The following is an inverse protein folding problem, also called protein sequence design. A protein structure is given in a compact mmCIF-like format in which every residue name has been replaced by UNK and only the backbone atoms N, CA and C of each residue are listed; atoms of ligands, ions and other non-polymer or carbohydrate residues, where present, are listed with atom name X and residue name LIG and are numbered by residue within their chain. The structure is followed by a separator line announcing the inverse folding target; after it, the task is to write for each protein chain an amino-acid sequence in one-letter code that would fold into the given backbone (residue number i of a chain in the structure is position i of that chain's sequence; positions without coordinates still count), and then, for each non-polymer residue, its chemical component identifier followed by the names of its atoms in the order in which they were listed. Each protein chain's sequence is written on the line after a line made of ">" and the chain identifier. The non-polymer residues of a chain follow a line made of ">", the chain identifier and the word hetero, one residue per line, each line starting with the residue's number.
data_IF_364051692332
#
_entry.id   IF_364051692332
#
_cell.length_a   1.000
_cell.length_b   1.000
_cell.length_c   1.000
_cell.angle_alpha   90.00
_cell.angle_beta   90.00
_cell.angle_gamma   90.00
#
_symmetry.space_group_name_H-M   'P 1'
#
loop_
_entity.id
_entity.type
_entity.pdbx_description
1 polymer ?
#
# COMPACT_ATOMS: atom_id res chain seq x y z
N UNK A 1 -0.27 -4.97 16.83
CA UNK A 1 -1.11 -5.01 15.37
C UNK A 1 -0.37 -3.26 14.99
N UNK A 2 0.02 -4.00 14.46
CA UNK A 2 0.42 -2.61 12.96
C UNK A 2 -0.16 -1.37 12.82
N UNK A 3 -0.41 -0.75 12.60
CA UNK A 3 -1.46 0.26 12.29
C UNK A 3 -1.13 1.22 11.10
N UNK A 4 -1.96 0.94 10.21
CA UNK A 4 -1.87 1.67 8.97
C UNK A 4 -2.45 3.15 9.38
N UNK A 5 -1.49 4.26 8.89
CA UNK A 5 -1.59 5.61 8.43
C UNK A 5 -1.88 6.33 7.48
N UNK A 6 -2.91 6.96 7.10
CA UNK A 6 -3.50 7.57 6.21
C UNK A 6 -2.26 9.08 6.00
N UNK A 7 -1.90 8.70 4.94
CA UNK A 7 -0.44 9.74 4.76
C UNK A 7 -1.04 11.35 4.25
N UNK A 8 -2.21 11.36 3.90
CA UNK A 8 -3.32 12.45 3.97
C UNK A 8 -3.93 13.06 5.33
N UNK A 9 -4.93 12.36 5.65
CA UNK A 9 -5.64 13.13 7.05
C UNK A 9 -4.73 12.38 8.24
N UNK A 10 -3.66 11.77 8.67
CA UNK A 10 -2.61 11.23 9.32
C UNK A 10 -3.61 10.07 10.46
N UNK A 11 -4.78 9.85 9.76
CA UNK A 11 -5.92 8.95 11.01
C UNK A 11 -5.25 7.20 10.37
N UNK A 12 -5.64 6.92 11.42
CA UNK A 12 -5.98 4.93 11.23
C UNK A 12 -6.35 4.74 9.90
N UNK A 13 -6.44 3.66 9.63
CA UNK A 13 -6.65 3.12 8.96
C UNK A 13 -6.85 1.63 8.73
N UNK A 14 -8.02 1.52 8.59
CA UNK A 14 -8.83 -0.11 8.31
C UNK A 14 -8.61 -0.79 7.35
N UNK A 15 -8.34 -2.34 7.20
CA UNK A 15 -7.36 -2.67 6.17
C UNK A 15 -8.86 -2.76 5.43
N UNK A 16 -10.00 -2.94 5.41
CA UNK A 16 -11.15 -2.92 4.45
C UNK A 16 -11.25 -1.78 4.15
N UNK A 17 -10.95 -0.15 4.43
CA UNK A 17 -11.11 0.69 4.44
C UNK A 17 -9.95 1.66 3.83
N UNK A 18 -9.25 0.82 3.58
CA UNK A 18 -7.22 1.16 2.88
C UNK A 18 -7.25 0.81 1.60
N UNK A 19 -6.40 1.50 1.09
CA UNK A 19 -5.96 1.70 -0.17
C UNK A 19 -4.76 1.89 0.10
N UNK A 20 -3.60 1.30 -1.08
CA UNK A 20 -1.82 1.73 -1.53
C UNK A 20 -2.93 2.10 -3.09
N UNK A 21 -2.33 3.97 -2.87
CA UNK A 21 -2.35 4.34 -4.45
C UNK A 21 -1.16 4.87 -4.77
N UNK A 22 -0.67 5.00 -6.45
CA UNK A 22 0.30 6.12 -6.70
C UNK A 22 0.14 6.39 -8.16
N UNK A 23 1.07 7.12 -8.42
CA UNK A 23 0.94 7.48 -10.02
C UNK A 23 2.05 7.20 -10.94
N UNK A 24 1.50 6.61 -12.05
CA UNK A 24 2.19 6.53 -13.30
C UNK A 24 1.73 7.06 -14.27
N UNK A 25 2.96 7.76 -14.61
CA UNK A 25 2.70 8.54 -15.99
C UNK A 25 4.28 8.64 -16.72
N UNK A 26 4.74 8.91 -18.04
CA UNK A 26 5.85 9.00 -18.60
C UNK A 26 6.97 7.96 -17.86
N UNK A 27 6.40 6.49 -17.71
CA UNK A 27 7.55 5.92 -17.69
C UNK A 27 8.07 6.00 -16.51
N UNK A 28 7.43 6.31 -15.66
CA UNK A 28 7.81 6.71 -13.91
C UNK A 28 6.28 6.68 -13.14
N UNK A 29 7.21 6.05 -11.99
CA UNK A 29 6.23 5.12 -10.52
C UNK A 29 6.54 6.63 -9.82
N UNK A 30 5.64 7.32 -9.09
CA UNK A 30 5.75 8.44 -8.02
C UNK A 30 4.83 8.27 -7.35
N UNK A 31 4.65 9.05 -5.97
CA UNK A 31 3.73 9.30 -4.92
C UNK A 31 3.28 8.02 -4.59
N UNK A 32 3.54 6.98 -4.18
CA UNK A 32 3.18 5.91 -3.09
C UNK A 32 2.41 6.49 -1.87
N UNK A 33 1.03 6.13 -1.83
CA UNK A 33 0.51 6.75 -0.37
C UNK A 33 -0.15 5.57 -0.12
N UNK A 34 -0.42 5.43 1.01
CA UNK A 34 -1.84 4.58 1.82
C UNK A 34 -2.72 5.78 2.51
N UNK A 35 -3.90 4.74 2.08
CA UNK A 35 -5.15 6.25 1.93
C UNK A 35 -6.35 5.79 1.99
N UNK A 36 -7.49 6.30 2.87
CA UNK A 36 -8.74 5.69 2.52
C UNK A 36 -9.33 5.54 1.43
N UNK A 37 -10.04 4.73 1.00
CA UNK A 37 -10.69 4.93 -0.19
C UNK A 37 -11.73 6.06 0.03
N UNK A 38 -11.85 6.60 -1.10
CA UNK A 38 -13.05 7.87 -1.12
C UNK A 38 -14.55 6.97 -0.96
N UNK A 39 -15.07 7.63 0.39
CA UNK A 39 -16.04 7.04 0.20
C UNK A 39 -17.41 7.74 0.17
N UNK A 40 -18.76 7.32 0.62
CA UNK A 40 -19.92 8.21 0.20
C UNK A 40 -19.58 9.11 1.58
N UNK A 41 -19.03 9.44 2.09
CA UNK A 41 -18.94 10.25 3.57
C UNK A 41 -18.61 11.85 3.50
N UNK A 42 -17.51 12.00 2.41
CA UNK A 42 -16.94 12.99 2.15
C UNK A 42 -15.83 13.20 2.23
N UNK A 43 -15.29 12.28 2.57
CA UNK A 43 -13.56 11.93 2.88
C UNK A 43 -12.44 12.21 1.88
N UNK A 44 -12.21 12.94 0.98
CA UNK A 44 -11.17 12.88 0.30
C UNK A 44 -9.75 12.60 0.59
N UNK A 45 -9.38 11.11 0.39
CA UNK A 45 -7.77 11.06 1.44
C UNK A 45 -7.23 10.32 -0.28
N UNK A 46 -7.92 9.80 -1.33
CA UNK A 46 -7.26 9.81 -2.70
C UNK A 46 -6.94 10.96 -3.36
N UNK A 47 -5.28 10.99 -3.32
CA UNK A 47 -4.58 11.95 -4.63
C UNK A 47 -5.12 11.91 -5.88
N UNK A 48 -5.75 12.81 -6.61
CA UNK A 48 -6.34 13.00 -8.01
C UNK A 48 -5.13 12.66 -8.96
N UNK A 49 -4.38 12.94 -8.53
CA UNK A 49 -2.92 12.78 -9.70
C UNK A 49 -2.15 11.24 -9.18
N UNK A 50 -2.87 10.07 -8.67
CA UNK A 50 -2.73 9.10 -7.83
C UNK A 50 -3.84 8.12 -9.27
N UNK A 51 -3.51 7.54 -10.60
CA UNK A 51 -4.42 7.15 -10.96
C UNK A 51 -4.42 5.50 -10.54
N UNK A 52 -3.24 4.67 -9.97
CA UNK A 52 -3.46 3.51 -9.80
C UNK A 52 -3.60 3.30 -8.04
N UNK A 53 -4.26 2.37 -7.88
CA UNK A 53 -4.97 2.04 -6.68
C UNK A 53 -4.66 0.44 -6.44
N UNK A 54 -4.68 -0.30 -5.38
CA UNK A 54 -4.90 -1.59 -4.78
C UNK A 54 -5.25 -1.74 -3.53
N UNK A 55 -5.74 -2.25 -2.99
CA UNK A 55 -6.87 -2.77 -1.70
C UNK A 55 -5.57 -3.15 -0.56
N UNK A 56 -6.13 -2.62 0.28
CA UNK A 56 -5.10 -2.97 1.75
C UNK A 56 -5.06 -3.88 2.27
N UNK A 57 -6.54 -4.70 2.25
CA UNK A 57 -7.32 -5.91 2.28
C UNK A 57 -6.02 -7.29 1.53
N UNK A 58 -6.20 -6.61 0.30
CA UNK A 58 -5.55 -7.53 -0.94
C UNK A 58 -4.17 -7.93 -0.40
N UNK A 59 -3.39 -6.17 -0.26
CA UNK A 59 -1.57 -6.59 -0.10
C UNK A 59 -1.01 -6.91 0.93
N UNK A 60 -2.50 -7.05 2.45
CA UNK A 60 -1.63 -8.42 3.23
C UNK A 60 -2.08 -9.29 3.03
N UNK A 61 -2.22 -9.76 1.89
CA UNK A 61 -2.47 -11.28 1.83
C UNK A 61 -1.17 -11.74 0.85
N UNK A 62 -0.53 -12.55 0.94
CA UNK A 62 1.05 -13.22 0.60
C UNK A 62 0.56 -13.20 -1.08
N UNK A 63 -0.62 -13.88 -1.30
CA UNK A 63 -0.88 -13.31 -3.18
C UNK A 63 -0.70 -12.01 -3.56
N UNK A 64 -1.29 -11.33 -3.05
CA UNK A 64 -1.18 -9.81 -3.08
C UNK A 64 -0.35 -9.00 -3.29
N UNK A 65 0.36 -9.35 -2.29
CA UNK A 65 1.58 -8.58 -1.75
C UNK A 65 2.76 -9.07 -2.87
N UNK A 66 2.74 -11.04 -3.31
CA UNK A 66 3.61 -11.12 -4.24
C UNK A 66 2.98 -10.78 -5.33
N UNK A 67 1.91 -10.38 -6.18
CA UNK A 67 0.80 -9.84 -7.45
C UNK A 67 1.83 -8.21 -7.54
N UNK A 68 1.94 -7.83 -6.30
CA UNK A 68 2.31 -6.14 -6.15
C UNK A 68 3.79 -5.75 -6.19
N UNK A 69 4.56 -7.06 -5.63
CA UNK A 69 5.89 -7.19 -5.96
C UNK A 69 6.60 -7.25 -7.42
N UNK A 70 5.54 -8.05 -7.67
CA UNK A 70 5.74 -8.91 -9.45
C UNK A 70 5.37 -7.85 -10.34
N UNK A 71 4.54 -6.92 -10.06
CA UNK A 71 4.25 -5.51 -10.94
C UNK A 71 5.10 -4.53 -10.73
N UNK A 72 5.86 -3.96 -9.86
CA UNK A 72 7.15 -3.69 -9.43
C UNK A 72 8.14 -3.83 -10.60
N UNK A 73 8.40 -5.37 -10.13
CA UNK A 73 9.48 -5.86 -11.27
C UNK A 73 9.08 -5.57 -12.86
N UNK A 74 8.27 -6.27 -13.04
CA UNK A 74 7.69 -5.98 -14.43
C UNK A 74 7.62 -4.36 -14.78
N UNK A 75 7.68 -3.36 -13.87
CA UNK A 75 7.18 -2.08 -14.62
C UNK A 75 8.84 -2.03 -14.49
N UNK A 76 9.91 -2.04 -13.52
CA UNK A 76 11.20 -1.64 -13.85
C UNK A 76 12.16 -2.55 -15.02
N UNK A 77 11.45 -3.73 -15.48
CA UNK A 77 11.91 -4.47 -16.62
C UNK A 77 11.60 -3.52 -17.95
N UNK A 78 10.11 -3.10 -18.01
CA UNK A 78 9.54 -2.06 -18.80
C UNK A 78 10.46 -0.82 -19.00
N UNK A 79 11.38 -0.50 -18.35
CA UNK A 79 12.09 0.54 -18.27
C UNK A 79 11.35 2.04 -17.32
N UNK A 80 10.71 1.47 -16.60
CA UNK A 80 9.55 2.90 -15.90
C UNK A 80 11.25 3.18 -14.70
N UNK A 81 10.82 4.40 -14.21
CA UNK A 81 11.62 5.07 -12.92
C UNK A 81 11.21 5.08 -11.93
N UNK A 82 11.19 4.82 -10.58
CA UNK A 82 10.88 4.96 -9.58
C UNK A 82 11.74 6.63 -9.12
N UNK A 83 10.64 7.08 -8.40
CA UNK A 83 10.88 8.82 -7.76
C UNK A 83 9.81 8.42 -6.56
N UNK A 84 10.94 8.92 -5.86
CA UNK A 84 10.38 9.16 -4.46
C UNK A 84 10.25 7.68 -4.24
N UNK A 85 11.59 7.18 -3.91
CA UNK A 85 11.60 5.57 -3.77
C UNK A 85 11.55 5.41 -2.13
N UNK A 86 11.80 6.62 -0.78
CA UNK A 86 11.14 6.86 0.11
C UNK A 86 10.00 6.07 0.40
N UNK A 87 9.17 7.03 -0.39
CA UNK A 87 7.69 7.19 0.00
C UNK A 87 7.11 5.03 -0.14
N UNK A 88 7.58 4.34 -1.56
CA UNK A 88 7.74 3.12 -1.45
C UNK A 88 8.05 2.38 -0.13
N UNK A 89 9.05 2.84 0.29
CA UNK A 89 10.05 1.98 1.33
C UNK A 89 8.75 2.31 2.58
N UNK A 90 8.29 3.08 3.01
CA UNK A 90 7.45 3.40 4.03
C UNK A 90 6.62 3.05 4.08
N UNK A 91 5.41 2.50 2.79
CA UNK A 91 4.76 1.79 2.49
C UNK A 91 5.01 0.15 2.78
N UNK A 92 6.32 -0.04 1.89
CA UNK A 92 6.12 -1.64 2.31
C UNK A 92 6.89 -2.06 3.66
N UNK A 93 7.60 -0.66 4.36
CA UNK A 93 7.82 -1.43 5.54
C UNK A 93 6.19 -1.70 6.62
N UNK A 94 5.54 -0.67 6.26
CA UNK A 94 4.29 -0.99 6.44
C UNK A 94 3.56 -2.06 6.87
N UNK A 95 3.14 -2.32 5.46
CA UNK A 95 2.95 -3.77 5.36
C UNK A 95 3.50 -5.25 5.43
N UNK A 96 4.77 -5.06 5.52
CA UNK A 96 6.27 -6.35 6.09
C UNK A 96 6.07 -6.14 8.12
N UNK A 97 5.48 -5.25 8.91
CA UNK A 97 5.37 -5.46 9.95
C UNK A 97 3.53 -6.02 10.26
N UNK A 98 3.50 -5.57 9.36
CA UNK A 98 1.59 -6.15 9.30
C UNK A 98 1.74 -7.64 9.47
N UNK A 99 2.18 -7.97 8.64
CA UNK A 99 2.46 -9.70 8.10
C UNK A 99 3.16 -10.23 8.65
N UNK A 100 4.39 -9.74 9.30
CA UNK A 100 5.15 -10.15 10.35
C UNK A 100 4.41 -10.71 11.81
N UNK A 101 3.72 -9.48 12.61
CA UNK A 101 3.05 -9.54 13.56
C UNK A 101 1.62 -10.58 13.73
N UNK A 102 1.07 -10.81 12.44
CA UNK A 102 -0.08 -12.03 12.12
C UNK A 102 0.58 -12.91 12.37
N UNK A 103 2.17 -13.51 11.63
CA UNK A 103 2.57 -14.57 11.42
C UNK A 103 2.88 -14.73 13.19
N UNK A 104 3.13 -13.78 13.77
CA UNK A 104 2.96 -14.26 15.17
C UNK A 104 2.35 -14.58 16.29
N UNK A 105 1.47 -14.05 15.95
CA UNK A 105 -0.26 -13.91 16.58
C UNK A 105 -0.83 -15.34 16.26
N UNK A 106 -0.28 -15.96 15.08
CA UNK A 106 -0.73 -17.27 14.42
C UNK A 106 -0.05 -18.53 15.19
N UNK A 107 1.29 -18.27 15.37
CA UNK A 107 2.22 -19.04 16.32
C UNK A 107 1.85 -19.06 17.30
N UNK A 108 1.59 -18.07 18.15
CA UNK A 108 0.90 -17.99 19.68
C UNK A 108 -0.17 -18.62 19.76
N UNK A 109 -1.07 -18.72 18.84
CA UNK A 109 -2.45 -19.28 19.34
C UNK A 109 -2.41 -20.51 18.69
N UNK A 110 -0.92 -21.51 18.65
CA UNK A 110 -1.08 -22.64 18.35
C UNK A 110 -0.21 -23.51 19.38
N UNK A 111 0.00 -22.78 20.64
CA UNK A 111 0.37 -23.53 22.03
C UNK A 111 -0.58 -23.46 22.84
#
# INVERSE_FOLDING_TARGET
>A
MSIFVCDVCGEEIALHEGILTWSRSNSTLTNFKLTHKNDDTGRVCRPEENNRFKDLYTLTLLSGYLEFTNYLFERWENGFTLKDAEMLESVMQQLNLHMHEKLILLAEDEE
#
